data_IF_656140842395
#
_entry.id   IF_656140842395
#
_cell.length_a   1.000
_cell.length_b   1.000
_cell.length_c   1.000
_cell.angle_alpha   90.00
_cell.angle_beta   90.00
_cell.angle_gamma   90.00
#
_symmetry.space_group_name_H-M   'P 1'
#
loop_
_entity.id
_entity.type
_entity.pdbx_description
1 polymer ?
#
# COMPACT_ATOMS: atom_id res chain seq x y z
N UNK A 1 -36.66 67.35 -44.28
CA UNK A 1 -38.12 66.90 -44.74
C UNK A 1 -38.19 65.48 -44.03
N UNK A 2 -39.08 65.91 -42.79
CA UNK A 2 -39.93 64.42 -42.44
C UNK A 2 -39.69 62.76 -42.85
N UNK A 3 -39.82 61.63 -41.59
CA UNK A 3 -40.88 61.79 -40.67
C UNK A 3 -40.87 60.58 -39.75
N UNK A 4 -40.55 61.04 -38.26
CA UNK A 4 -40.24 59.78 -37.53
C UNK A 4 -41.70 59.15 -37.67
N UNK A 5 -41.37 57.70 -37.39
CA UNK A 5 -42.34 56.44 -37.17
C UNK A 5 -42.04 55.97 -35.86
N UNK A 6 -42.33 56.16 -35.00
CA UNK A 6 -42.18 55.06 -33.55
C UNK A 6 -42.72 53.72 -33.38
N UNK A 7 -42.22 52.77 -33.27
CA UNK A 7 -42.62 51.29 -33.62
C UNK A 7 -42.18 50.78 -31.95
N UNK A 8 -43.54 50.16 -31.65
CA UNK A 8 -43.98 50.33 -29.70
C UNK A 8 -43.67 48.55 -30.12
N UNK A 9 -42.57 48.22 -29.02
CA UNK A 9 -42.45 47.54 -28.54
C UNK A 9 -43.50 46.28 -28.05
N UNK A 10 -43.53 44.55 -28.40
CA UNK A 10 -44.54 44.09 -27.34
C UNK A 10 -44.39 43.96 -26.09
N UNK A 11 -44.71 44.24 -25.68
CA UNK A 11 -45.01 43.48 -23.72
C UNK A 11 -45.03 42.25 -24.03
N UNK A 12 -43.43 41.24 -23.40
CA UNK A 12 -43.51 40.16 -23.77
C UNK A 12 -44.40 39.50 -21.95
N UNK A 13 -45.76 38.41 -22.28
CA UNK A 13 -46.11 37.94 -21.39
C UNK A 13 -45.32 36.79 -20.68
N UNK A 14 -44.98 37.23 -19.08
CA UNK A 14 -43.97 36.05 -18.41
C UNK A 14 -45.44 35.53 -18.14
N UNK A 15 -44.87 34.21 -18.52
CA UNK A 15 -45.68 32.79 -18.54
C UNK A 15 -45.66 32.43 -17.15
N UNK A 16 -46.42 32.47 -16.32
CA UNK A 16 -46.32 31.52 -14.84
C UNK A 16 -46.16 30.16 -14.27
N UNK A 17 -46.11 29.27 -15.41
CA UNK A 17 -45.55 28.43 -16.05
C UNK A 17 -44.48 27.60 -15.57
N UNK A 18 -43.72 28.69 -15.66
CA UNK A 18 -41.76 28.82 -16.04
C UNK A 18 -41.18 28.71 -14.93
N UNK A 19 -41.95 29.27 -13.53
CA UNK A 19 -41.39 29.60 -12.66
C UNK A 19 -41.62 28.45 -11.27
N UNK A 20 -42.35 27.99 -11.76
CA UNK A 20 -42.41 26.25 -10.69
C UNK A 20 -41.65 25.08 -10.87
N UNK A 21 -40.98 25.13 -12.08
CA UNK A 21 -40.17 23.82 -12.48
C UNK A 21 -38.25 24.42 -11.95
N UNK A 22 -37.68 25.23 -11.29
CA UNK A 22 -37.02 25.28 -11.18
C UNK A 22 -36.23 25.49 -9.72
N UNK A 23 -37.21 24.53 -9.24
CA UNK A 23 -36.90 24.71 -7.46
C UNK A 23 -37.04 23.17 -7.03
N UNK A 24 -36.97 22.11 -8.11
CA UNK A 24 -36.61 20.48 -7.20
C UNK A 24 -35.64 19.89 -7.79
N UNK A 25 -34.80 21.06 -8.32
CA UNK A 25 -32.67 20.19 -7.83
C UNK A 25 -32.07 20.73 -6.65
N UNK A 26 -32.13 20.50 -5.32
CA UNK A 26 -31.27 21.00 -4.89
C UNK A 26 -31.36 19.47 -4.43
N UNK A 27 -30.33 18.70 -5.08
CA UNK A 27 -29.81 17.49 -4.83
C UNK A 27 -29.33 17.81 -3.44
N UNK A 28 -30.13 17.01 -2.44
CA UNK A 28 -29.58 17.30 -0.97
C UNK A 28 -28.20 16.09 -0.98
N UNK A 29 -27.38 17.05 -0.30
CA UNK A 29 -25.80 16.07 0.12
C UNK A 29 -26.82 15.41 1.21
N UNK A 30 -26.92 14.21 0.57
CA UNK A 30 -26.98 12.92 1.90
C UNK A 30 -26.43 13.38 2.93
N UNK A 31 -26.87 13.26 4.00
CA UNK A 31 -26.92 14.08 5.43
C UNK A 31 -26.27 12.11 5.69
N UNK A 32 -24.63 11.81 5.52
CA UNK A 32 -24.46 10.34 5.81
C UNK A 32 -24.47 10.30 7.37
N UNK A 33 -25.05 9.57 7.37
CA UNK A 33 -25.43 8.69 9.00
C UNK A 33 -24.26 8.91 9.10
N UNK A 34 -24.14 9.28 11.28
CA UNK A 34 -23.07 9.00 11.91
C UNK A 34 -22.47 7.81 11.82
N UNK A 35 -23.18 6.38 11.52
CA UNK A 35 -22.88 4.61 11.91
C UNK A 35 -22.09 5.52 10.34
N UNK A 36 -22.16 5.63 8.83
CA UNK A 36 -21.43 5.87 7.75
C UNK A 36 -20.31 6.56 7.78
N UNK A 37 -20.40 7.92 8.61
CA UNK A 37 -19.23 7.92 9.16
C UNK A 37 -18.19 7.74 9.96
N UNK A 38 -18.32 6.94 10.92
CA UNK A 38 -17.29 6.28 12.04
C UNK A 38 -17.24 4.56 10.92
N UNK A 39 -17.70 4.40 10.09
CA UNK A 39 -17.58 3.25 9.45
C UNK A 39 -16.34 3.72 8.43
N UNK A 40 -16.38 4.26 8.19
CA UNK A 40 -15.75 4.89 6.89
C UNK A 40 -14.28 5.37 7.35
N UNK A 41 -14.50 5.99 8.60
CA UNK A 41 -13.47 6.34 9.46
C UNK A 41 -12.36 5.44 9.80
N UNK A 42 -13.10 3.87 10.38
CA UNK A 42 -11.75 3.46 10.56
C UNK A 42 -11.47 2.36 9.08
N UNK A 43 -12.58 2.78 8.54
CA UNK A 43 -11.79 1.55 7.26
C UNK A 43 -10.81 2.83 6.36
N UNK A 44 -10.81 4.09 6.58
CA UNK A 44 -10.09 4.70 5.79
C UNK A 44 -8.32 5.22 6.95
N UNK A 45 -8.92 4.31 7.88
CA UNK A 45 -7.23 4.91 9.19
C UNK A 45 -6.95 3.32 8.77
N UNK A 46 -7.74 2.24 9.12
CA UNK A 46 -7.07 0.83 8.62
C UNK A 46 -6.42 0.56 7.17
N UNK A 47 -7.27 1.06 6.44
CA UNK A 47 -6.31 0.98 5.15
C UNK A 47 -4.86 1.35 4.92
N UNK A 48 -4.46 3.22 5.65
CA UNK A 48 -3.71 3.75 5.28
C UNK A 48 -2.69 3.07 6.43
N UNK A 49 -2.89 2.43 8.00
CA UNK A 49 -2.23 2.10 8.37
C UNK A 49 -1.68 1.02 7.72
N UNK A 50 -2.34 -0.37 7.19
CA UNK A 50 -1.96 -1.58 6.49
C UNK A 50 -1.28 -1.22 5.47
N UNK A 51 -1.73 -0.26 4.40
CA UNK A 51 -0.95 0.76 3.28
C UNK A 51 0.83 0.85 3.51
N UNK A 52 0.60 1.68 4.57
CA UNK A 52 2.09 1.92 4.77
C UNK A 52 2.45 1.28 5.25
N UNK A 53 2.44 0.40 6.88
CA UNK A 53 2.84 -1.00 6.66
C UNK A 53 3.33 -1.40 5.47
N UNK A 54 2.86 -2.22 4.92
CA UNK A 54 2.76 -2.78 3.46
C UNK A 54 3.84 -1.73 2.37
N UNK A 55 3.96 -0.70 2.35
CA UNK A 55 4.98 -0.21 1.67
C UNK A 55 6.68 0.35 2.34
N UNK A 56 6.17 0.23 3.85
CA UNK A 56 7.76 0.35 4.72
C UNK A 56 8.32 -1.12 4.50
N UNK A 57 7.42 -1.89 4.48
CA UNK A 57 8.09 -3.24 4.69
C UNK A 57 8.44 -3.48 3.24
N UNK A 58 8.07 -3.40 2.16
CA UNK A 58 8.71 -3.51 0.67
C UNK A 58 9.70 -2.85 0.62
N UNK A 59 9.60 -1.61 0.83
CA UNK A 59 10.90 -0.88 0.66
C UNK A 59 12.23 -1.47 1.18
N UNK A 60 12.02 -1.66 2.43
CA UNK A 60 12.85 -2.51 4.01
C UNK A 60 13.51 -3.40 3.12
N UNK A 61 12.76 -3.98 2.62
CA UNK A 61 12.76 -5.96 2.11
C UNK A 61 13.42 -5.93 0.86
N UNK A 62 13.73 -5.00 -0.33
CA UNK A 62 14.04 -4.50 -0.95
C UNK A 62 15.36 -4.33 -1.06
N UNK A 63 15.35 -3.54 0.14
CA UNK A 63 17.12 -2.72 0.11
C UNK A 63 17.68 -3.66 0.63
N UNK A 64 17.08 -4.81 1.49
CA UNK A 64 17.94 -5.82 2.14
C UNK A 64 18.62 -6.88 0.66
N UNK A 65 17.75 -7.53 0.14
CA UNK A 65 18.03 -8.02 -1.13
C UNK A 65 19.32 -7.41 -1.93
N UNK A 66 19.01 -6.46 -1.95
CA UNK A 66 20.56 -5.47 -3.09
C UNK A 66 21.28 -5.82 -2.13
N UNK A 67 21.10 -5.26 -1.15
CA UNK A 67 22.60 -5.41 0.44
C UNK A 67 23.02 -6.89 0.50
N UNK A 68 22.21 -7.40 0.55
CA UNK A 68 22.92 -9.16 0.40
C UNK A 68 23.21 -9.78 -1.33
N UNK A 69 22.52 -9.22 -2.21
CA UNK A 69 23.56 -9.40 -3.43
C UNK A 69 25.33 -9.11 -3.35
N UNK A 70 25.10 -7.77 -3.07
CA UNK A 70 26.47 -7.07 -3.65
C UNK A 70 27.60 -8.04 -1.71
N UNK A 71 26.66 -8.03 -0.69
CA UNK A 71 27.26 -8.67 0.05
C UNK A 71 28.47 -10.49 -0.09
N UNK A 72 26.79 -11.16 -0.55
CA UNK A 72 27.81 -11.79 -1.45
C UNK A 72 28.54 -11.84 -2.67
N UNK A 73 28.59 -11.09 -3.53
CA UNK A 73 29.77 -10.86 -4.23
C UNK A 73 30.76 -10.42 -3.89
N UNK A 74 31.01 -9.73 -2.64
CA UNK A 74 31.58 -9.12 -1.84
C UNK A 74 32.79 -10.30 -1.60
N UNK A 75 31.80 -11.68 -0.84
CA UNK A 75 32.56 -12.44 -0.02
C UNK A 75 33.06 -13.65 -1.27
N UNK A 76 32.36 -13.60 -2.38
CA UNK A 76 32.79 -14.56 -3.45
C UNK A 76 33.99 -13.78 -4.16
N UNK A 77 34.26 -12.47 -4.23
CA UNK A 77 35.17 -11.52 -4.58
C UNK A 77 36.61 -11.94 -3.61
N UNK A 78 36.41 -11.90 -2.43
CA UNK A 78 37.52 -12.28 -1.54
C UNK A 78 37.42 -13.57 -1.45
N UNK A 79 36.75 -14.77 -1.29
CA UNK A 79 37.39 -15.74 -1.99
C UNK A 79 38.00 -16.33 -3.02
N UNK A 80 37.77 -15.71 -4.19
CA UNK A 80 38.40 -15.58 -5.58
C UNK A 80 39.97 -15.21 -5.27
N UNK A 81 39.95 -14.05 -4.37
CA UNK A 81 41.21 -13.15 -4.43
C UNK A 81 42.29 -14.24 -3.28
N UNK A 82 41.76 -14.89 -2.42
CA UNK A 82 42.32 -15.74 -1.79
C UNK A 82 42.68 -16.98 -2.02
N UNK A 83 42.59 -17.96 -3.40
CA UNK A 83 42.68 -18.71 -3.95
C UNK A 83 43.47 -18.48 -4.85
N UNK A 84 43.83 -17.07 -5.41
CA UNK A 84 44.33 -16.98 -6.13
C UNK A 84 45.82 -16.66 -5.72
N UNK A 85 45.63 -15.76 -4.45
CA UNK A 85 47.10 -15.49 -3.38
C UNK A 85 47.50 -16.86 -3.12
N UNK A 86 46.69 -18.25 -2.51
CA UNK A 86 47.39 -19.08 -2.32
C UNK A 86 47.81 -19.88 -3.32
N UNK A 87 47.88 -19.60 -4.69
CA UNK A 87 48.48 -20.23 -6.09
C UNK A 87 48.16 -21.63 -5.76
N UNK A 88 47.03 -22.04 -4.78
CA UNK A 88 47.06 -23.85 -4.76
C UNK A 88 46.17 -24.42 -5.40
N UNK A 89 45.91 -25.19 -6.29
CA UNK A 89 45.23 -25.97 -7.41
C UNK A 89 44.37 -26.78 -6.76
N UNK A 90 42.98 -26.75 -6.05
CA UNK A 90 42.12 -27.99 -5.77
C UNK A 90 42.43 -29.25 -6.58
N UNK A 91 41.84 -28.94 -7.48
CA UNK A 91 41.74 -30.11 -8.77
C UNK A 91 42.64 -30.96 -9.24
N UNK A 92 44.32 -30.04 -8.79
CA UNK A 92 45.70 -30.22 -9.35
C UNK A 92 46.35 -30.77 -8.10
N UNK A 93 46.02 -31.25 -6.73
CA UNK A 93 46.25 -31.99 -5.60
C UNK A 93 47.14 -30.32 -4.87
N UNK A 94 46.58 -29.34 -5.14
CA UNK A 94 47.40 -28.38 -4.52
C UNK A 94 48.59 -27.66 -5.39
N UNK A 95 49.10 -28.30 -6.13
CA UNK A 95 49.74 -27.51 -7.35
C UNK A 95 49.20 -26.23 -7.89
N UNK A 96 50.63 -25.22 -8.00
CA UNK A 96 50.24 -23.96 -7.80
C UNK A 96 49.51 -23.77 -9.82
N UNK A 97 49.21 -22.98 -9.74
CA UNK A 97 48.38 -22.95 -11.16
C UNK A 97 49.04 -22.24 -12.42
N UNK A 98 49.07 -23.04 -13.39
CA UNK A 98 49.99 -23.35 -14.58
C UNK A 98 50.07 -21.59 -14.93
N UNK A 99 48.13 -21.25 -15.39
CA UNK A 99 47.80 -20.57 -16.36
C UNK A 99 46.74 -19.65 -15.67
N UNK A 100 46.09 -18.39 -16.57
CA UNK A 100 45.19 -17.85 -15.44
C UNK A 100 43.47 -18.64 -16.11
N UNK A 101 43.56 -19.64 -17.21
CA UNK A 101 42.11 -20.29 -17.48
C UNK A 101 42.29 -21.35 -16.29
N UNK A 102 43.17 -21.88 -16.08
CA UNK A 102 43.04 -22.96 -14.90
C UNK A 102 42.58 -22.07 -13.52
N UNK A 103 42.92 -20.66 -13.05
CA UNK A 103 42.91 -20.32 -11.81
C UNK A 103 41.09 -19.69 -11.75
N UNK A 104 40.86 -19.30 -13.39
CA UNK A 104 39.55 -18.99 -13.46
C UNK A 104 38.31 -20.01 -13.81
N UNK A 105 38.92 -21.09 -14.07
CA UNK A 105 38.39 -22.33 -13.99
C UNK A 105 37.93 -22.55 -12.74
N UNK A 106 38.53 -22.56 -11.78
CA UNK A 106 38.89 -23.01 -10.06
C UNK A 106 37.48 -22.10 -9.65
N UNK A 107 37.89 -21.08 -10.23
CA UNK A 107 37.22 -19.80 -9.25
C UNK A 107 35.90 -19.98 -9.94
N UNK A 108 35.43 -20.47 -10.85
CA UNK A 108 33.63 -20.86 -11.23
C UNK A 108 33.57 -22.06 -10.70
N UNK A 109 34.27 -22.71 -10.37
CA UNK A 109 34.03 -24.21 -9.53
C UNK A 109 33.99 -24.31 -7.63
N UNK A 110 34.34 -23.24 -7.78
CA UNK A 110 35.07 -22.72 -5.94
C UNK A 110 33.78 -22.83 -5.50
N UNK A 111 32.41 -22.11 -5.85
CA UNK A 111 30.97 -22.07 -5.48
C UNK A 111 29.63 -22.79 -6.36
N UNK A 112 29.16 -23.42 -6.22
CA UNK A 112 27.69 -23.48 -6.98
C UNK A 112 26.90 -21.77 -6.66
N UNK A 113 26.24 -21.76 -7.99
CA UNK A 113 25.78 -20.92 -8.64
C UNK A 113 24.08 -20.70 -7.81
N UNK A 114 23.78 -19.59 -6.90
CA UNK A 114 22.05 -19.49 -6.79
C UNK A 114 21.02 -19.83 -8.04
N UNK A 115 19.86 -19.98 -7.69
CA UNK A 115 19.30 -19.82 -8.77
C UNK A 115 18.93 -18.28 -9.78
N UNK A 116 19.67 -17.34 -8.94
CA UNK A 116 19.51 -16.29 -9.51
C UNK A 116 20.94 -15.85 -10.00
N UNK A 117 21.77 -16.75 -9.79
CA UNK A 117 23.51 -16.20 -9.84
C UNK A 117 24.38 -16.97 -11.39
N UNK A 118 24.60 -16.63 -11.86
CA UNK A 118 25.17 -16.56 -13.12
C UNK A 118 26.93 -15.84 -13.17
N UNK A 119 27.98 -16.61 -14.11
CA UNK A 119 29.52 -16.59 -14.03
C UNK A 119 29.46 -16.54 -15.13
N UNK A 120 30.71 -15.83 -15.10
CA UNK A 120 31.29 -16.31 -16.49
C UNK A 120 33.09 -15.96 -16.48
N UNK A 121 33.77 -16.39 -17.40
CA UNK A 121 35.51 -15.81 -17.13
C UNK A 121 35.61 -15.37 -18.72
N UNK A 122 36.19 -14.22 -18.46
CA UNK A 122 37.24 -13.77 -19.50
C UNK A 122 38.70 -14.02 -19.26
N UNK A 123 39.24 -14.30 -20.75
CA UNK A 123 40.87 -13.94 -21.23
C UNK A 123 41.14 -13.39 -22.01
N UNK A 124 41.85 -12.60 -22.29
CA UNK A 124 42.18 -11.78 -23.54
C UNK A 124 40.68 -10.74 -24.42
N UNK A 125 40.13 -10.50 -22.93
CA UNK A 125 38.27 -10.00 -23.59
C UNK A 125 37.74 -10.53 -24.51
N UNK A 126 38.14 -11.79 -24.00
CA UNK A 126 37.18 -12.95 -24.52
C UNK A 126 36.48 -14.02 -23.81
N UNK A 127 35.13 -14.22 -24.02
CA UNK A 127 34.59 -15.43 -23.08
C UNK A 127 35.50 -16.61 -23.15
N UNK A 128 36.14 -17.06 -21.98
CA UNK A 128 36.46 -19.09 -21.79
C UNK A 128 36.01 -19.78 -21.23
N UNK A 129 35.28 -19.18 -20.33
CA UNK A 129 34.06 -20.02 -19.45
C UNK A 129 32.99 -19.43 -19.12
N UNK A 130 32.25 -20.06 -19.11
CA UNK A 130 30.57 -19.77 -19.28
C UNK A 130 30.18 -20.71 -17.96
N UNK A 131 28.61 -20.07 -17.18
CA UNK A 131 28.18 -20.65 -16.45
C UNK A 131 27.23 -22.36 -16.86
N UNK A 132 27.20 -23.29 -16.34
CA UNK A 132 26.40 -24.53 -16.84
C UNK A 132 25.51 -24.74 -17.41
N UNK A 133 25.13 -24.80 -18.41
CA UNK A 133 23.82 -25.13 -19.17
C UNK A 133 22.67 -25.19 -18.57
N UNK A 134 22.58 -25.12 -17.20
CA UNK A 134 21.47 -25.40 -15.64
C UNK A 134 21.36 -24.04 -15.62
N UNK A 135 22.11 -22.99 -15.72
CA UNK A 135 22.23 -21.50 -15.19
C UNK A 135 21.16 -21.15 -15.52
N UNK A 136 20.21 -19.96 -14.62
CA UNK A 136 19.05 -19.98 -15.12
C UNK A 136 19.58 -18.29 -15.39
N UNK A 137 20.68 -18.08 -14.96
CA UNK A 137 21.86 -16.40 -15.36
C UNK A 137 22.69 -16.93 -16.21
N UNK A 138 22.83 -16.29 -17.37
CA UNK A 138 23.58 -16.31 -18.53
C UNK A 138 24.14 -14.90 -19.25
N UNK A 139 24.99 -14.91 -18.48
CA UNK A 139 25.69 -12.96 -18.32
C UNK A 139 26.30 -12.62 -20.01
N UNK A 140 27.04 -13.78 -20.22
CA UNK A 140 27.26 -14.04 -21.76
C UNK A 140 26.30 -13.78 -22.73
N UNK A 141 24.93 -14.34 -22.55
CA UNK A 141 24.27 -13.85 -23.69
C UNK A 141 23.92 -12.30 -24.00
N UNK A 142 24.04 -11.14 -22.79
CA UNK A 142 23.56 -10.24 -23.01
C UNK A 142 24.78 -9.46 -23.59
N UNK A 143 24.82 -8.97 -24.91
CA UNK A 143 25.85 -8.44 -25.56
C UNK A 143 26.52 -7.12 -24.80
N UNK A 144 25.77 -6.44 -24.34
CA UNK A 144 25.77 -4.99 -24.05
C UNK A 144 26.46 -5.35 -22.36
N UNK A 145 25.99 -6.06 -21.43
CA UNK A 145 26.42 -6.84 -20.79
C UNK A 145 28.15 -7.22 -20.67
N UNK A 146 28.10 -8.12 -22.06
CA UNK A 146 29.64 -8.80 -21.98
C UNK A 146 30.45 -7.95 -22.66
N UNK A 147 30.14 -6.49 -22.99
CA UNK A 147 31.11 -5.69 -23.35
C UNK A 147 31.54 -4.37 -21.83
N UNK A 148 30.44 -4.73 -21.12
CA UNK A 148 31.04 -3.95 -20.13
C UNK A 148 31.81 -4.67 -19.41
N UNK A 149 31.44 -5.94 -18.75
CA UNK A 149 32.11 -6.50 -18.54
C UNK A 149 33.79 -6.53 -18.99
N UNK A 150 33.89 -6.80 -20.09
CA UNK A 150 35.03 -6.78 -20.79
C UNK A 150 36.42 -5.33 -20.52
N UNK A 151 35.54 -4.11 -20.62
CA UNK A 151 35.92 -2.89 -20.90
C UNK A 151 36.02 -2.55 -18.94
N UNK A 152 35.70 -3.47 -17.72
CA UNK A 152 35.67 -3.04 -16.95
C UNK A 152 37.24 -4.46 -16.44
N UNK A 153 37.22 -5.17 -17.41
CA UNK A 153 38.37 -6.37 -16.57
C UNK A 153 39.73 -5.79 -16.91
N UNK A 154 39.52 -4.65 -18.50
CA UNK A 154 41.06 -4.24 -18.74
C UNK A 154 41.45 -3.17 -17.46
N UNK A 155 40.50 -2.69 -16.95
CA UNK A 155 40.34 -1.62 -15.89
C UNK A 155 41.82 -2.21 -14.63
N UNK A 156 42.08 -3.57 -14.30
CA UNK A 156 42.61 -3.83 -13.23
C UNK A 156 42.27 -4.01 -12.15
N UNK A 157 41.11 -3.28 -11.88
CA UNK A 157 40.35 -2.95 -10.52
C UNK A 157 39.32 -3.89 -10.56
N UNK A 158 38.91 -3.97 -9.51
CA UNK A 158 37.66 -5.27 -8.91
C UNK A 158 36.89 -4.21 -8.43
N UNK A 159 35.74 -4.40 -9.42
CA UNK A 159 34.68 -3.39 -9.66
C UNK A 159 32.86 -4.45 -9.11
N UNK A 160 32.28 -3.80 -8.04
CA UNK A 160 31.01 -4.17 -7.68
C UNK A 160 30.19 -3.00 -8.08
N UNK A 161 29.12 -3.28 -9.39
CA UNK A 161 28.30 -2.56 -9.86
C UNK A 161 26.81 -3.19 -10.16
N UNK A 162 26.06 -2.04 -10.60
CA UNK A 162 24.75 -2.75 -10.98
C UNK A 162 24.73 -2.37 -12.60
N UNK A 163 24.18 -3.13 -13.23
CA UNK A 163 23.69 -3.05 -14.71
C UNK A 163 22.49 -3.49 -14.69
N UNK A 164 21.43 -1.98 -15.61
CA UNK A 164 20.38 -1.82 -15.95
C UNK A 164 19.97 -1.85 -17.14
N UNK A 165 20.66 -2.32 -18.27
CA UNK A 165 20.33 -2.70 -19.48
C UNK A 165 20.33 -3.27 -20.43
N UNK A 166 19.24 -3.71 -21.20
CA UNK A 166 18.89 -4.61 -22.19
C UNK A 166 17.89 -5.45 -21.15
N UNK A 167 16.89 -4.44 -20.21
CA UNK A 167 15.99 -5.39 -20.03
C UNK A 167 16.32 -6.58 -18.91
N UNK A 168 17.20 -6.08 -18.23
CA UNK A 168 18.10 -6.76 -17.35
C UNK A 168 18.30 -5.82 -16.11
N UNK A 169 18.43 -6.25 -14.77
CA UNK A 169 18.63 -5.68 -13.25
C UNK A 169 19.90 -6.64 -12.51
N UNK A 170 20.91 -6.67 -12.94
CA UNK A 170 22.25 -7.26 -12.66
C UNK A 170 22.84 -6.20 -11.34
N UNK A 171 23.39 -6.70 -10.33
CA UNK A 171 24.73 -6.70 -9.68
C UNK A 171 25.45 -7.64 -9.98
N UNK A 172 26.78 -6.97 -10.26
CA UNK A 172 27.76 -7.90 -11.00
C UNK A 172 29.12 -7.62 -10.15
N UNK A 173 30.13 -8.24 -10.36
CA UNK A 173 31.20 -8.41 -9.77
C UNK A 173 32.52 -9.32 -11.20
N UNK A 174 33.13 -7.80 -11.16
CA UNK A 174 34.20 -8.26 -11.73
C UNK A 174 35.75 -8.09 -10.97
N UNK A 175 36.29 -9.21 -11.10
CA UNK A 175 37.64 -9.27 -10.48
C UNK A 175 38.72 -9.68 -11.49
N UNK A 176 39.54 -8.56 -12.03
CA UNK A 176 40.92 -9.00 -12.76
C UNK A 176 42.07 -9.92 -12.41
N UNK A 177 42.52 -10.83 -13.32
CA UNK A 177 43.56 -11.51 -12.42
C UNK A 177 44.54 -11.44 -14.01
N UNK A 178 46.01 -11.06 -13.47
CA UNK A 178 47.22 -11.04 -14.67
C UNK A 178 48.03 -12.14 -13.54
N UNK A 179 48.28 -12.69 -14.81
CA UNK A 179 49.36 -13.91 -14.28
C UNK A 179 50.41 -13.50 -14.77
N UNK A 180 51.51 -13.22 -13.58
CA UNK A 180 52.90 -12.43 -13.78
C UNK A 180 53.91 -13.05 -14.51
N UNK A 181 54.11 -14.69 -14.30
CA UNK A 181 54.73 -15.40 -16.11
C UNK A 181 54.45 -15.56 -17.03
N UNK A 182 52.97 -15.32 -17.48
CA UNK A 182 52.92 -15.40 -19.00
C UNK A 182 52.54 -14.20 -19.23
N UNK A 183 52.10 -12.93 -18.14
CA UNK A 183 51.35 -12.00 -18.71
C UNK A 183 49.88 -11.89 -19.67
N UNK A 184 49.25 -13.00 -18.97
CA UNK A 184 47.82 -13.43 -19.38
C UNK A 184 46.59 -13.13 -18.81
N UNK A 185 45.87 -11.82 -18.76
CA UNK A 185 44.84 -10.83 -18.17
C UNK A 185 44.05 -11.97 -18.54
N UNK A 186 43.21 -12.24 -17.22
CA UNK A 186 41.93 -12.90 -16.98
C UNK A 186 40.97 -11.79 -16.31
N UNK A 187 39.48 -11.97 -16.41
CA UNK A 187 38.88 -12.01 -15.50
C UNK A 187 37.51 -12.56 -14.67
N UNK A 188 37.36 -13.17 -13.70
CA UNK A 188 36.18 -13.72 -13.13
C UNK A 188 34.63 -12.97 -12.84
N UNK A 189 33.56 -13.03 -13.83
CA UNK A 189 32.62 -12.09 -13.54
C UNK A 189 31.85 -13.07 -12.69
N UNK A 190 31.09 -12.55 -11.69
CA UNK A 190 29.97 -12.64 -11.17
C UNK A 190 28.57 -11.92 -11.08
N UNK A 191 27.13 -12.65 -11.16
CA UNK A 191 26.25 -12.03 -11.55
C UNK A 191 25.26 -12.27 -10.63
N UNK A 192 24.70 -11.81 -9.94
CA UNK A 192 22.94 -11.82 -9.49
C UNK A 192 22.11 -11.28 -10.07
N UNK A 193 20.91 -11.55 -10.24
CA UNK A 193 19.47 -11.01 -10.89
C UNK A 193 18.68 -10.96 -10.05
N UNK A 194 18.80 -9.62 -9.72
CA UNK A 194 18.28 -9.24 -8.89
C UNK A 194 16.28 -9.09 -9.19
N UNK A 195 15.83 -9.58 -10.36
CA UNK A 195 14.63 -9.52 -10.76
C UNK A 195 14.20 -11.24 -10.26
N UNK A 196 15.31 -12.03 -10.22
CA UNK A 196 14.91 -13.26 -9.72
C UNK A 196 14.74 -13.21 -8.34
N UNK A 197 15.39 -12.56 -7.52
CA UNK A 197 15.40 -12.58 -5.88
C UNK A 197 14.24 -11.90 -5.90
N UNK A 198 13.74 -10.98 -6.57
CA UNK A 198 12.58 -10.63 -6.24
C UNK A 198 11.48 -10.71 -6.57
N UNK A 199 11.31 -12.08 -7.41
CA UNK A 199 10.12 -12.46 -7.59
C UNK A 199 9.58 -12.99 -6.10
N UNK A 200 10.24 -13.62 -5.42
CA UNK A 200 9.81 -14.60 -4.10
C UNK A 200 9.26 -12.87 -3.30
N UNK A 201 9.48 -11.92 -3.07
CA UNK A 201 8.98 -10.91 -2.76
C UNK A 201 7.70 -10.65 -3.32
N UNK A 202 7.82 -10.67 -3.86
CA UNK A 202 6.38 -10.19 -4.86
C UNK A 202 5.40 -11.70 -4.49
N UNK A 203 5.58 -12.47 -4.51
CA UNK A 203 4.88 -13.52 -4.09
C UNK A 203 4.35 -13.28 -2.42
N UNK A 204 5.10 -13.05 -1.71
CA UNK A 204 4.87 -12.64 -0.69
C UNK A 204 4.06 -11.21 -0.37
N UNK A 205 4.58 -10.28 -0.98
CA UNK A 205 3.41 -9.21 -1.06
C UNK A 205 2.24 -9.52 -1.66
N UNK A 206 2.31 -10.12 -2.52
CA UNK A 206 0.57 -10.60 -3.00
C UNK A 206 -0.55 -11.50 -1.82
N UNK A 207 0.40 -12.26 -1.31
CA UNK A 207 0.02 -13.35 -0.44
C UNK A 207 -0.86 -12.19 0.97
N UNK A 208 0.19 -10.89 1.54
CA UNK A 208 0.30 -10.16 2.20
C UNK A 208 -1.18 -9.31 1.86
N UNK A 209 -1.32 -8.49 0.34
CA UNK A 209 -2.65 -7.92 -0.16
C UNK A 209 -3.87 -8.84 0.29
N UNK A 210 -3.53 -9.43 -0.16
CA UNK A 210 -5.23 -10.19 -0.34
C UNK A 210 -5.43 -10.88 1.38
N UNK A 211 -4.23 -11.05 2.25
CA UNK A 211 -4.95 -10.94 3.97
C UNK A 211 -5.75 -9.18 4.12
N UNK A 212 -4.52 -8.44 3.65
CA UNK A 212 -4.82 -7.14 4.43
C UNK A 212 -6.16 -7.03 3.25
N UNK A 213 -6.89 -7.43 2.49
CA UNK A 213 -7.76 -6.38 2.25
C UNK A 213 -8.98 -7.95 2.49
N UNK A 214 -9.06 -8.92 3.40
CA UNK A 214 -9.93 -9.70 4.36
C UNK A 214 -9.98 -8.93 5.24
N UNK A 215 -9.00 -8.76 6.23
CA UNK A 215 -8.77 -8.13 7.58
C UNK A 215 -9.75 -6.53 7.34
N UNK A 216 -9.79 -5.80 6.38
CA UNK A 216 -10.39 -4.29 5.91
C UNK A 216 -11.82 -5.23 5.87
N UNK A 217 -12.22 -5.85 5.07
CA UNK A 217 -13.26 -6.39 4.62
C UNK A 217 -14.03 -7.04 5.84
N UNK A 218 -13.32 -7.66 6.93
CA UNK A 218 -13.89 -8.30 8.37
C UNK A 218 -14.00 -7.76 9.37
N UNK A 219 -12.95 -6.17 9.27
CA UNK A 219 -12.94 -4.83 10.15
C UNK A 219 -14.46 -3.90 9.60
N UNK A 220 -14.65 -3.87 8.54
CA UNK A 220 -15.62 -3.48 8.14
C UNK A 220 -17.40 -4.21 8.13
N UNK A 221 -17.30 -5.16 7.84
CA UNK A 221 -18.52 -5.95 8.67
C UNK A 221 -18.44 -6.33 10.01
N UNK A 222 -17.94 -6.37 10.97
CA UNK A 222 -17.66 -6.05 12.47
C UNK A 222 -18.28 -4.53 12.80
N UNK A 223 -17.39 -3.56 12.23
CA UNK A 223 -18.29 -2.48 13.03
C UNK A 223 -19.19 -2.15 12.12
N UNK A 224 -19.76 -2.70 11.11
CA UNK A 224 -21.25 -2.53 10.43
C UNK A 224 -21.93 -3.33 11.67
N UNK A 225 -22.06 -4.30 11.71
CA UNK A 225 -22.90 -5.34 12.73
C UNK A 225 -22.71 -4.69 14.15
N UNK A 226 -21.74 -3.99 14.87
CA UNK A 226 -21.25 -3.57 16.34
C UNK A 226 -21.90 -2.12 16.32
N UNK A 227 -22.22 -1.35 15.01
CA UNK A 227 -22.54 0.01 15.00
C UNK A 227 -24.18 0.13 14.22
N UNK A 228 -24.53 -0.98 14.12
CA UNK A 228 -26.03 -1.41 13.63
C UNK A 228 -26.79 -1.71 15.37
N UNK A 229 -25.85 -2.56 16.33
CA UNK A 229 -26.90 -2.81 17.31
C UNK A 229 -26.67 -1.38 18.28
N UNK A 230 -25.34 -1.35 18.53
CA UNK A 230 -25.53 0.36 19.43
C UNK A 230 -26.09 1.39 19.40
N UNK A 231 -26.38 1.43 18.11
CA UNK A 231 -27.15 3.14 17.37
C UNK A 231 -28.98 2.53 17.47
N UNK A 232 -28.93 1.67 17.67
CA UNK A 232 -30.57 0.82 17.85
C UNK A 232 -31.30 1.68 18.32
N UNK A 233 -30.84 1.92 19.81
CA UNK A 233 -32.18 2.61 20.70
C UNK A 233 -31.50 4.30 20.55
N UNK A 234 -31.01 4.68 19.69
CA UNK A 234 -31.08 5.79 19.55
C UNK A 234 -31.91 6.48 18.82
N UNK A 235 -32.82 5.15 17.78
CA UNK A 235 -33.68 5.63 17.04
C UNK A 235 -34.71 5.84 17.58
N UNK A 236 -34.65 4.64 18.68
CA UNK A 236 -36.17 4.46 19.25
C UNK A 236 -36.68 5.60 20.12
N UNK A 237 -35.26 6.31 20.83
CA UNK A 237 -35.46 7.15 21.69
C UNK A 237 -36.11 8.79 20.19
N UNK A 238 -35.75 8.85 19.28
CA UNK A 238 -35.71 10.14 18.40
C UNK A 238 -37.56 9.55 18.14
N UNK A 239 -37.61 8.46 17.61
CA UNK A 239 -39.27 7.81 17.06
C UNK A 239 -40.28 8.19 18.11
N UNK A 240 -40.18 7.67 19.80
CA UNK A 240 -40.63 7.88 20.67
C UNK A 240 -40.84 9.47 21.08
N UNK A 241 -39.70 10.33 21.13
CA UNK A 241 -39.91 11.89 20.88
C UNK A 241 -40.85 12.72 20.17
N UNK A 242 -40.64 11.95 18.53
CA UNK A 242 -41.21 12.42 17.43
C UNK A 242 -42.84 12.51 17.92
N UNK A 243 -43.28 11.14 18.35
CA UNK A 243 -44.40 10.29 18.76
C UNK A 243 -45.40 11.29 19.25
N UNK A 244 -44.78 12.21 20.86
CA UNK A 244 -44.96 12.42 21.98
C UNK A 244 -45.57 13.93 21.43
N UNK A 245 -46.68 14.08 20.88
CA UNK A 245 -47.72 15.46 20.41
C UNK A 245 -47.94 16.06 21.85
N UNK A 246 -48.26 17.55 21.78
CA UNK A 246 -49.13 18.52 22.17
C UNK A 246 -50.43 17.51 22.91
N UNK A 247 -50.95 16.29 22.63
CA UNK A 247 -51.92 15.72 23.05
C UNK A 247 -51.31 14.62 24.02
N UNK A 248 -50.67 14.06 24.15
CA UNK A 248 -50.06 12.58 24.46
C UNK A 248 -49.03 12.83 25.30
N UNK A 249 -48.63 13.52 26.08
CA UNK A 249 -47.31 14.02 26.86
C UNK A 249 -47.18 13.01 27.63
N UNK A 250 -47.85 11.85 28.23
CA UNK A 250 -48.42 10.57 29.22
C UNK A 250 -47.13 9.33 28.93
N UNK A 251 -46.60 9.55 27.41
CA UNK A 251 -46.05 7.69 27.33
C UNK A 251 -44.82 8.78 27.47
N UNK A 252 -44.00 7.42 28.43
CA UNK A 252 -42.44 7.22 28.45
C UNK A 252 -41.76 5.98 27.87
N UNK A 253 -40.42 6.49 27.48
CA UNK A 253 -39.44 6.04 26.93
C UNK A 253 -38.98 4.53 27.88
N UNK A 254 -39.19 3.37 26.87
CA UNK A 254 -38.86 2.70 27.85
C UNK A 254 -37.46 1.88 28.15
N UNK A 255 -36.38 2.11 29.39
CA UNK A 255 -35.01 2.61 30.03
C UNK A 255 -34.94 0.85 29.58
N UNK A 256 -33.74 0.33 29.04
CA UNK A 256 -32.94 -0.86 28.31
C UNK A 256 -31.46 -0.47 28.72
N UNK A 257 -30.88 -1.33 29.33
CA UNK A 257 -29.83 -2.20 29.88
C UNK A 257 -29.40 -0.75 30.93
N UNK A 258 -28.05 -0.47 30.98
CA UNK A 258 -27.26 0.01 32.42
C UNK A 258 -26.02 0.94 31.76
N UNK A 259 -25.73 1.14 30.69
CA UNK A 259 -25.40 2.29 29.94
C UNK A 259 -25.38 3.66 29.82
N UNK A 260 -25.27 4.11 28.94
CA UNK A 260 -25.36 5.82 29.25
C UNK A 260 -26.39 6.37 28.40
N UNK A 261 -26.85 5.04 27.37
CA UNK A 261 -27.94 5.56 27.09
C UNK A 261 -29.43 5.07 27.90
N UNK A 262 -29.42 4.31 28.78
CA UNK A 262 -29.73 4.01 30.02
C UNK A 262 -30.29 5.78 30.74
N UNK A 263 -29.04 6.39 31.06
CA UNK A 263 -28.73 7.47 31.53
C UNK A 263 -29.17 8.62 31.23
N UNK A 264 -29.15 8.52 29.65
CA UNK A 264 -30.12 9.39 29.00
C UNK A 264 -31.66 9.60 28.90
N UNK A 265 -31.94 8.11 28.35
CA UNK A 265 -33.41 7.70 28.48
C UNK A 265 -33.95 8.25 29.87
N UNK A 266 -33.69 7.89 30.90
CA UNK A 266 -34.62 8.43 32.39
C UNK A 266 -33.96 9.82 32.80
N UNK A 267 -33.15 10.38 32.35
CA UNK A 267 -33.08 12.41 32.27
C UNK A 267 -34.47 12.65 31.19
N UNK A 268 -34.65 12.07 30.28
CA UNK A 268 -35.60 12.26 29.02
C UNK A 268 -36.35 12.39 29.81
N UNK A 269 -36.63 11.08 30.07
CA UNK A 269 -38.36 10.82 30.90
C UNK A 269 -38.66 11.49 32.23
N UNK A 270 -37.29 11.74 32.88
CA UNK A 270 -38.01 12.65 33.68
C UNK A 270 -37.89 14.43 33.64
N UNK A 271 -37.47 15.18 32.38
CA UNK A 271 -37.52 16.05 31.52
C UNK A 271 -39.21 15.95 31.33
N UNK A 272 -40.34 14.69 30.50
CA UNK A 272 -41.34 14.45 30.33
C UNK A 272 -42.55 14.56 31.73
N UNK A 273 -41.87 14.21 32.98
CA UNK A 273 -42.77 14.14 33.91
C UNK A 273 -42.90 15.81 34.51
N UNK A 274 -41.21 16.40 34.28
CA UNK A 274 -41.72 18.28 34.67
C UNK A 274 -42.50 18.87 33.90
N UNK A 275 -42.63 18.58 32.11
CA UNK A 275 -43.48 18.87 31.16
C UNK A 275 -45.09 18.37 31.71
N UNK A 276 -45.79 17.45 31.74
CA UNK A 276 -46.55 16.87 32.26
C UNK A 276 -46.94 17.50 33.41
N UNK A 277 -46.32 17.52 34.30
CA UNK A 277 -46.99 18.59 35.42
C UNK A 277 -47.11 20.06 35.17
N UNK A 278 -46.37 20.51 34.63
CA UNK A 278 -46.19 22.43 34.35
C UNK A 278 -47.45 22.27 33.05
N UNK A 279 -48.06 21.25 32.34
CA UNK A 279 -48.87 21.67 31.35
C UNK A 279 -50.75 21.06 32.15
N UNK A 280 -50.03 20.03 33.26
CA UNK A 280 -51.48 19.86 34.27
C UNK A 280 -51.80 21.10 34.75
N UNK A 281 -50.72 21.83 35.47
CA UNK A 281 -50.83 22.83 36.11
C UNK A 281 -51.50 23.93 35.49
N UNK A 282 -50.98 24.11 34.23
CA UNK A 282 -51.39 25.28 33.53
C UNK A 282 -53.44 25.23 33.39
N UNK A 283 -53.56 23.90 32.72
CA UNK A 283 -54.81 23.40 32.34
C UNK A 283 -56.20 24.03 33.67
N UNK A 284 -55.75 23.07 34.92
CA UNK A 284 -56.20 23.37 36.50
C UNK A 284 -56.54 25.42 36.30
N UNK A 285 -55.50 26.09 36.01
CA UNK A 285 -55.14 27.39 36.06
C UNK A 285 -56.28 27.71 35.27
N UNK A 286 -56.82 27.43 33.89
CA UNK A 286 -57.50 27.98 33.16
C UNK A 286 -58.89 27.84 33.26
N UNK A 287 -59.08 26.34 33.73
CA UNK A 287 -60.55 25.73 34.51
C UNK A 287 -61.20 26.10 35.90
N UNK A 288 -60.19 26.91 36.72
CA UNK A 288 -60.31 27.75 37.58
C UNK A 288 -60.48 29.26 37.22
N UNK A 289 -59.92 29.62 36.32
CA UNK A 289 -60.14 31.46 36.10
C UNK A 289 -61.67 31.00 35.17
N UNK A 290 -61.83 30.06 34.35
CA UNK A 290 -62.85 29.71 33.62
C UNK A 290 -63.98 29.33 34.64
N UNK A 291 -64.27 29.43 35.85
CA UNK A 291 -65.37 28.70 36.74
C UNK A 291 -65.49 29.98 36.99
N UNK A 292 -64.71 31.09 37.39
CA UNK A 292 -64.69 32.38 38.50
C UNK A 292 -65.38 33.21 37.07
N UNK A 293 -65.24 33.26 35.84
CA UNK A 293 -65.69 34.17 34.90
C UNK A 293 -67.52 33.66 34.52
N UNK A 294 -67.86 32.30 34.77
CA UNK A 294 -68.97 32.01 35.23
C UNK A 294 -69.97 32.21 35.84
N UNK A 295 -69.64 32.29 36.85
CA UNK A 295 -70.70 33.34 38.34
C UNK A 295 -70.11 34.32 38.12
#
# INVERSE_FOLDING_TARGET
MARLARGRAPVRGVDPAAAVSSRAQSRGRGVRSIRERIVVTILLLTSFGLGLSGVVAYVLQSTRIRNSAFEELERDRGQFIALAAANSNPANSGKPFVNASELLSAGMQSKPLSDAGGAMALSDGKVIWTAPASATVRPESNELFKQTAISASLKQQSTNERFTQGGVDWAYSVVPVVFAETGEQGALVRVIDLTIERRGLNDTFTTYTVVAIGAIVSIAGITWLVMSRLLLPISWVQRTAEEISEHDISRRIPVRGNDDLAALTHTVNTMLDRLESAVGAQKRLLDDVGHELRT
#
